data_IF_922778516715
#
_entry.id   IF_922778516715
#
_cell.length_a   1.000
_cell.length_b   1.000
_cell.length_c   1.000
_cell.angle_alpha   90.00
_cell.angle_beta   90.00
_cell.angle_gamma   90.00
#
_symmetry.space_group_name_H-M   'P 1'
#
loop_
_entity.id
_entity.type
_entity.pdbx_description
1 polymer ?
#
# COMPACT_ATOMS: atom_id res chain seq x y z
N UNK A 1 -22.12 -27.50 -24.73
CA UNK A 1 -21.95 -26.01 -25.03
C UNK A 1 -21.47 -25.85 -23.54
N UNK A 2 -20.10 -25.39 -23.09
CA UNK A 2 -19.36 -25.07 -22.08
C UNK A 2 -19.03 -23.98 -22.34
N UNK A 3 -19.67 -23.07 -21.87
CA UNK A 3 -19.45 -21.65 -22.28
C UNK A 3 -19.08 -21.05 -20.53
N UNK A 4 -17.94 -20.21 -20.30
CA UNK A 4 -17.70 -19.73 -19.18
C UNK A 4 -17.09 -20.07 -17.91
N UNK A 5 -16.96 -21.20 -17.84
CA UNK A 5 -16.16 -21.31 -16.34
C UNK A 5 -15.02 -20.56 -16.29
N UNK A 6 -14.88 -19.79 -15.62
CA UNK A 6 -13.87 -18.95 -14.88
C UNK A 6 -14.02 -19.97 -13.56
N UNK A 7 -12.83 -19.99 -13.12
CA UNK A 7 -11.86 -20.47 -12.03
C UNK A 7 -11.34 -19.66 -10.84
N UNK A 8 -12.24 -19.79 -9.77
CA UNK A 8 -11.52 -18.92 -8.51
C UNK A 8 -10.42 -19.63 -8.17
N UNK A 9 -9.28 -18.50 -8.26
CA UNK A 9 -8.08 -18.71 -7.52
C UNK A 9 -7.25 -18.01 -6.70
N UNK A 10 -8.67 -17.28 -6.27
CA UNK A 10 -7.84 -16.15 -4.83
C UNK A 10 -9.11 -15.50 -4.25
N UNK A 11 -8.81 -15.11 -3.08
CA UNK A 11 -9.39 -13.82 -2.86
C UNK A 11 -8.43 -12.65 -2.34
N UNK A 12 -8.71 -11.28 -3.13
CA UNK A 12 -8.55 -10.38 -2.51
C UNK A 12 -8.61 -9.56 -1.21
N UNK A 13 -7.92 -9.72 -0.28
CA UNK A 13 -8.45 -9.60 1.63
C UNK A 13 -8.39 -8.19 1.47
N UNK A 14 -9.09 -7.42 2.28
CA UNK A 14 -9.14 -6.17 2.30
C UNK A 14 -8.74 -5.71 3.92
N UNK A 15 -7.86 -6.60 4.28
CA UNK A 15 -7.09 -6.41 5.76
C UNK A 15 -6.25 -5.63 5.73
N UNK A 16 -5.17 -4.85 5.08
CA UNK A 16 -3.97 -4.37 5.03
C UNK A 16 -4.28 -3.09 4.98
N UNK A 17 -4.14 -2.19 5.66
CA UNK A 17 -4.21 -1.13 5.74
C UNK A 17 -2.20 -0.50 5.24
N UNK A 18 -2.36 0.28 3.71
CA UNK A 18 -1.06 1.01 3.47
C UNK A 18 -0.75 2.24 3.50
N UNK A 19 -0.05 2.69 3.39
CA UNK A 19 0.43 4.32 3.43
C UNK A 19 0.73 5.06 2.21
N UNK A 20 0.70 6.18 1.99
CA UNK A 20 0.87 6.99 0.99
C UNK A 20 2.59 7.08 0.33
N UNK A 21 2.64 6.39 -1.02
CA UNK A 21 3.91 6.25 -1.32
C UNK A 21 3.94 4.83 -1.11
N UNK A 22 3.17 3.76 -0.70
CA UNK A 22 3.46 2.55 -0.43
C UNK A 22 3.47 2.03 -2.44
N UNK A 23 4.24 0.59 -2.95
CA UNK A 23 3.51 -0.02 -3.66
C UNK A 23 2.84 -1.28 -3.46
N UNK A 24 1.69 -1.46 -4.33
CA UNK A 24 1.21 -3.02 -4.40
C UNK A 24 1.34 -3.58 -5.62
N UNK A 25 2.31 -4.69 -5.53
CA UNK A 25 2.36 -5.46 -7.14
C UNK A 25 1.26 -6.54 -6.93
N UNK A 26 0.62 -7.00 -7.90
CA UNK A 26 -0.16 -7.87 -8.46
C UNK A 26 0.67 -9.09 -8.94
N UNK A 27 0.84 -9.67 -8.42
CA UNK A 27 1.64 -11.08 -9.59
C UNK A 27 0.67 -12.38 -9.66
N UNK A 28 0.87 -12.77 -11.50
CA UNK A 28 0.37 -14.27 -11.67
C UNK A 28 1.32 -14.96 -12.11
N UNK A 29 0.67 -16.58 -11.66
CA UNK A 29 1.47 -17.40 -11.48
C UNK A 29 0.86 -18.79 -12.78
N UNK A 30 1.11 -19.27 -13.61
CA UNK A 30 1.37 -20.42 -14.04
C UNK A 30 1.97 -22.02 -13.31
N UNK A 31 1.70 -22.91 -14.18
CA UNK A 31 2.40 -24.20 -13.53
C UNK A 31 3.42 -24.02 -13.78
N UNK A 32 4.19 -23.43 -14.98
CA UNK A 32 5.32 -22.77 -14.84
C UNK A 32 6.01 -22.01 -14.32
N UNK A 33 5.22 -21.45 -13.27
CA UNK A 33 5.68 -20.04 -12.50
C UNK A 33 5.76 -18.80 -12.86
N UNK A 34 6.00 -17.89 -12.37
CA UNK A 34 5.21 -16.42 -12.75
C UNK A 34 5.70 -15.76 -14.02
N UNK A 35 4.47 -14.79 -14.23
CA UNK A 35 4.57 -14.34 -15.46
C UNK A 35 4.37 -12.99 -15.35
N UNK A 36 6.22 -12.81 -15.24
CA UNK A 36 6.36 -10.93 -15.03
C UNK A 36 5.54 -10.06 -15.78
N UNK A 37 5.17 -10.62 -17.17
CA UNK A 37 4.87 -9.16 -18.02
C UNK A 37 3.32 -9.03 -18.10
N UNK A 38 2.53 -9.81 -16.95
CA UNK A 38 1.56 -9.47 -16.49
C UNK A 38 1.11 -9.14 -14.42
N UNK A 39 2.52 -8.58 -14.23
CA UNK A 39 2.25 -8.17 -13.11
C UNK A 39 1.80 -6.65 -13.34
N UNK A 40 0.98 -6.15 -12.56
CA UNK A 40 0.57 -4.35 -11.88
C UNK A 40 0.93 -4.05 -10.99
N UNK A 41 1.25 -2.68 -11.32
CA UNK A 41 1.36 -1.96 -10.20
C UNK A 41 0.62 -0.58 -9.57
N UNK A 42 0.47 -0.97 -8.49
CA UNK A 42 -0.51 0.47 -7.98
C UNK A 42 0.17 1.33 -6.77
N UNK A 43 0.27 1.87 -7.08
CA UNK A 43 0.87 3.01 -6.08
C UNK A 43 0.07 3.96 -5.30
N UNK A 44 -0.39 3.69 -4.20
CA UNK A 44 -0.66 4.33 -2.73
C UNK A 44 -0.55 5.98 -2.66
N UNK A 45 -1.80 6.44 -3.57
CA UNK A 45 -0.86 7.75 -3.96
C UNK A 45 -1.67 9.35 -2.93
N UNK A 46 -2.61 8.63 -2.12
CA UNK A 46 -3.90 9.28 -2.00
C UNK A 46 -4.16 9.17 -0.25
N UNK A 47 -4.84 10.12 0.66
CA UNK A 47 -4.98 9.47 1.83
C UNK A 47 -6.43 8.53 1.69
N UNK A 48 -7.10 8.85 1.44
CA UNK A 48 -8.37 7.64 0.78
C UNK A 48 -8.21 6.27 0.34
N UNK A 49 -7.12 5.98 -0.32
CA UNK A 49 -6.19 4.67 -0.77
C UNK A 49 -5.78 4.30 0.27
N UNK A 50 -5.24 4.91 1.84
CA UNK A 50 -4.49 3.82 2.85
C UNK A 50 -5.51 3.00 3.26
N UNK A 51 -6.73 3.14 3.30
CA UNK A 51 -8.03 2.51 4.01
C UNK A 51 -7.81 0.98 2.83
N UNK A 52 -7.77 0.09 3.24
CA UNK A 52 -8.01 -1.36 2.44
C UNK A 52 -8.81 -1.49 1.55
N UNK A 53 -10.19 -1.58 1.71
CA UNK A 53 -11.13 -0.96 0.94
C UNK A 53 -11.00 -0.33 -0.30
N UNK A 54 -10.48 0.74 0.09
CA UNK A 54 -10.15 1.72 -1.07
C UNK A 54 -9.20 1.05 -2.34
N UNK A 55 -7.78 1.03 -1.86
CA UNK A 55 -6.68 0.25 -2.46
C UNK A 55 -6.83 -1.12 -2.99
N UNK A 56 -8.06 -1.37 -2.63
CA UNK A 56 -8.09 -3.56 -3.43
C UNK A 56 -9.15 -3.32 -3.99
N UNK A 57 -10.19 -1.95 -4.30
CA UNK A 57 -11.11 -1.68 -5.19
C UNK A 57 -10.10 -1.11 -6.45
N UNK A 58 -9.77 -0.40 -5.73
CA UNK A 58 -8.34 0.07 -6.86
C UNK A 58 -7.29 -0.72 -7.79
N UNK A 59 -6.91 -1.98 -7.29
CA UNK A 59 -6.37 -3.11 -7.64
C UNK A 59 -7.26 -3.88 -8.57
N UNK A 60 -8.76 -4.09 -8.11
CA UNK A 60 -9.31 -4.96 -8.67
C UNK A 60 -9.77 -4.24 -9.86
N UNK A 61 -9.82 -3.17 -9.97
CA UNK A 61 -10.01 -2.02 -11.46
C UNK A 61 -9.35 -2.58 -12.26
N UNK A 62 -7.92 -2.15 -11.92
CA UNK A 62 -6.40 -1.82 -12.81
C UNK A 62 -6.55 -3.15 -13.10
N UNK A 63 -6.47 -4.43 -12.28
CA UNK A 63 -6.71 -5.90 -12.91
C UNK A 63 -8.15 -6.40 -14.07
N UNK A 64 -9.10 -5.71 -13.75
CA UNK A 64 -9.73 -5.76 -14.63
C UNK A 64 -9.95 -5.35 -15.91
N UNK A 65 -9.31 -4.06 -15.90
CA UNK A 65 -9.12 -3.31 -17.07
C UNK A 65 -8.19 -3.61 -17.64
N UNK A 66 -6.78 -4.12 -17.65
CA UNK A 66 -5.43 -4.98 -18.40
C UNK A 66 -5.81 -6.24 -18.56
N UNK A 67 -6.23 -6.97 -17.62
CA UNK A 67 -6.07 -8.50 -18.37
C UNK A 67 -7.61 -8.91 -18.42
N UNK A 68 -7.41 -9.05 -19.49
CA UNK A 68 -8.90 -9.88 -20.38
C UNK A 68 -9.70 -11.11 -19.80
N UNK A 69 -8.40 -11.81 -19.72
CA UNK A 69 -8.75 -13.36 -18.90
C UNK A 69 -8.74 -13.28 -16.76
N UNK A 70 -8.13 -12.54 -16.41
CA UNK A 70 -8.67 -12.28 -15.04
C UNK A 70 -9.26 -11.48 -14.81
N UNK A 71 -10.50 -11.12 -14.15
CA UNK A 71 -11.33 -10.85 -13.43
C UNK A 71 -11.70 -11.27 -11.74
N UNK A 72 -11.19 -9.59 -11.14
CA UNK A 72 -11.58 -9.45 -9.37
C UNK A 72 -13.23 -8.75 -9.05
N UNK A 73 -13.91 -9.38 -8.71
CA UNK A 73 -14.67 -9.17 -7.84
C UNK A 73 -15.95 -10.59 -8.52
N UNK A 74 -17.51 -9.59 -8.18
CA UNK A 74 -18.73 -10.92 -8.54
C UNK A 74 -19.23 -11.16 -9.79
N UNK A 75 -19.66 -11.85 -10.17
CA UNK A 75 -20.47 -11.98 -12.30
C UNK A 75 -21.81 -11.62 -11.86
N UNK A 76 -21.99 -10.84 -12.08
CA UNK A 76 -23.48 -10.15 -12.15
C UNK A 76 -24.03 -10.10 -13.41
N UNK A 77 -25.03 -10.13 -13.96
CA UNK A 77 -26.15 -9.95 -15.37
C UNK A 77 -25.36 -9.82 -16.21
N UNK A 78 -25.25 -8.48 -16.26
CA UNK A 78 -24.50 -7.10 -16.55
C UNK A 78 -22.62 -7.39 -16.78
N UNK A 79 -22.41 -8.26 -16.26
CA UNK A 79 -20.82 -8.63 -16.14
C UNK A 79 -20.03 -8.58 -14.79
N UNK A 80 -19.27 -8.59 -14.80
CA UNK A 80 -18.33 -8.26 -13.81
C UNK A 80 -18.27 -7.29 -12.82
N UNK A 81 -18.56 -7.00 -11.59
CA UNK A 81 -18.94 -5.94 -10.73
C UNK A 81 -17.66 -6.18 -9.52
N UNK A 82 -17.00 -4.83 -9.12
CA UNK A 82 -16.50 -4.99 -8.39
C UNK A 82 -16.92 -4.16 -7.22
N UNK A 83 -17.21 -5.26 -6.12
CA UNK A 83 -18.12 -4.31 -4.94
C UNK A 83 -17.68 -4.28 -4.03
N UNK A 84 -18.18 -4.37 -2.74
CA UNK A 84 -17.55 -4.09 -1.17
C UNK A 84 -17.54 -5.53 -0.32
N UNK A 85 -16.73 -5.03 0.39
CA UNK A 85 -16.20 -6.55 1.45
C UNK A 85 -15.10 -7.31 0.42
N UNK A 86 -15.33 -8.90 0.64
CA UNK A 86 -14.59 -9.82 -0.34
C UNK A 86 -14.43 -10.08 -1.38
N UNK A 87 -13.07 -9.66 -2.26
CA UNK A 87 -13.10 -9.95 -4.08
C UNK A 87 -12.26 -10.94 -4.28
N UNK A 88 -13.11 -11.79 -4.67
CA UNK A 88 -13.03 -13.03 -5.47
C UNK A 88 -11.77 -12.96 -6.58
N UNK A 89 -10.92 -13.37 -7.07
CA UNK A 89 -9.85 -13.47 -8.13
C UNK A 89 -10.51 -14.17 -8.87
N UNK A 90 -10.69 -14.37 -10.13
CA UNK A 90 -10.79 -15.34 -11.29
C UNK A 90 -9.94 -15.25 -12.13
N UNK A 91 -9.81 -16.32 -12.94
CA UNK A 91 -9.02 -16.45 -14.13
C UNK A 91 -10.02 -17.57 -15.05
N UNK A 92 -9.52 -17.11 -16.44
CA UNK A 92 -10.43 -18.21 -17.28
C UNK A 92 -9.00 -19.22 -17.44
N UNK A 93 -9.76 -20.78 -17.64
CA UNK A 93 -9.03 -21.48 -18.33
C UNK A 93 -7.96 -21.22 -19.23
N UNK A 94 -8.06 -20.77 -20.33
CA UNK A 94 -7.21 -20.31 -21.07
C UNK A 94 -5.66 -19.97 -21.13
N UNK A 95 -6.31 -18.82 -19.66
CA UNK A 95 -5.01 -18.26 -19.43
C UNK A 95 -4.38 -18.98 -18.68
N UNK A 96 -3.74 -19.99 -18.67
CA UNK A 96 -3.00 -20.67 -17.69
C UNK A 96 -2.97 -20.47 -16.43
N UNK A 97 -2.87 -19.33 -15.98
CA UNK A 97 -3.24 -18.81 -14.74
C UNK A 97 -3.76 -19.17 -13.53
N UNK A 98 -3.16 -19.83 -12.76
CA UNK A 98 -3.54 -20.94 -11.17
C UNK A 98 -3.71 -19.81 -9.98
N UNK A 99 -2.53 -18.92 -10.24
CA UNK A 99 -2.96 -18.61 -8.71
C UNK A 99 -2.40 -16.62 -8.74
N UNK A 100 -2.34 -16.18 -7.72
CA UNK A 100 -2.67 -14.81 -7.65
C UNK A 100 -1.50 -14.18 -6.45
N UNK A 101 -1.00 -13.72 -6.12
CA UNK A 101 -0.28 -12.83 -4.91
C UNK A 101 0.07 -11.82 -4.54
N UNK A 102 0.16 -11.17 -3.75
CA UNK A 102 0.64 -9.31 -3.66
C UNK A 102 2.02 -9.23 -2.95
N UNK A 103 3.03 -8.58 -3.91
CA UNK A 103 3.64 -8.05 -3.03
C UNK A 103 3.59 -6.43 -2.63
N UNK A 104 4.20 -6.49 -1.47
CA UNK A 104 3.97 -4.65 -1.04
C UNK A 104 5.50 -4.18 -0.87
N UNK A 105 5.63 -3.09 -1.49
CA UNK A 105 7.11 -2.65 -1.58
C UNK A 105 6.67 -1.21 -0.39
N UNK A 106 7.25 -1.35 0.46
CA UNK A 106 6.71 0.13 1.73
C UNK A 106 8.11 0.90 0.72
N UNK A 107 7.80 2.02 1.19
CA UNK A 107 8.84 3.22 0.59
C UNK A 107 9.83 3.84 1.51
N UNK A 108 9.18 3.21 3.01
CA UNK A 108 10.20 2.94 4.35
C UNK A 108 11.18 2.02 4.44
N UNK A 109 12.17 1.69 3.25
CA UNK A 109 13.02 0.97 2.78
C UNK A 109 14.06 1.29 4.21
N UNK A 110 14.88 0.31 4.70
CA UNK A 110 15.64 1.28 6.41
C UNK A 110 17.03 1.48 5.48
N UNK A 111 17.51 2.10 5.18
CA UNK A 111 18.83 2.74 4.08
C UNK A 111 19.74 1.51 5.00
N UNK A 112 20.44 1.65 3.98
CA UNK A 112 21.91 0.48 4.69
C UNK A 112 22.46 1.07 5.92
N UNK A 113 22.71 0.83 6.76
CA UNK A 113 23.65 0.86 8.15
C UNK A 113 24.83 1.58 7.38
N UNK A 114 24.82 3.16 7.73
CA UNK A 114 26.35 3.64 8.02
C UNK A 114 25.95 3.81 9.94
N UNK A 115 27.01 3.13 10.60
CA UNK A 115 26.78 3.84 12.05
C UNK A 115 26.96 4.68 12.28
N UNK A 116 25.76 4.88 13.30
CA UNK A 116 26.14 6.02 13.89
C UNK A 116 24.88 6.02 15.23
N UNK A 117 25.32 6.10 16.51
CA UNK A 117 24.30 4.98 17.89
C UNK A 117 23.05 5.74 17.73
N UNK A 118 22.73 4.24 18.05
CA UNK A 118 21.05 4.33 18.45
C UNK A 118 20.55 4.81 19.70
N UNK A 119 19.93 6.09 19.20
CA UNK A 119 19.30 6.60 20.62
C UNK A 119 17.74 6.68 19.98
N UNK A 120 17.04 5.92 21.09
CA UNK A 120 15.19 6.04 20.59
C UNK A 120 14.97 7.37 20.42
N UNK A 121 14.93 8.34 19.74
CA UNK A 121 14.46 9.17 19.30
C UNK A 121 12.75 9.19 19.53
N UNK A 122 12.29 8.39 20.64
CA UNK A 122 10.28 8.45 20.12
C UNK A 122 10.04 9.99 20.15
N UNK A 123 9.18 10.05 19.10
CA UNK A 123 8.16 11.13 19.25
C UNK A 123 7.43 11.36 20.67
N UNK A 124 6.89 12.30 21.34
CA UNK A 124 7.42 13.78 20.56
C UNK A 124 8.86 14.25 21.82
N UNK A 125 9.63 13.18 22.16
CA UNK A 125 10.48 13.75 23.08
C UNK A 125 11.38 14.64 22.61
N UNK A 126 11.49 15.96 23.65
CA UNK A 126 13.01 16.78 22.51
C UNK A 126 12.32 17.03 21.52
N UNK A 127 11.12 17.31 21.20
CA UNK A 127 10.84 18.08 19.79
C UNK A 127 11.70 19.22 19.64
N UNK A 128 12.51 20.36 20.42
CA UNK A 128 13.21 21.19 19.97
C UNK A 128 14.28 21.02 19.15
N UNK A 129 14.67 19.71 19.30
CA UNK A 129 16.17 18.85 18.33
C UNK A 129 15.81 18.46 17.20
N UNK A 130 14.14 18.73 16.84
CA UNK A 130 14.25 18.07 15.73
C UNK A 130 14.29 18.99 14.41
N UNK A 131 15.45 19.22 13.67
CA UNK A 131 15.63 19.24 12.49
C UNK A 131 15.59 18.79 11.24
N UNK A 132 15.91 19.29 9.51
CA UNK A 132 15.86 18.43 8.98
C UNK A 132 16.11 17.58 8.48
N UNK A 133 15.85 16.10 8.83
CA UNK A 133 16.38 14.77 8.62
C UNK A 133 16.43 14.63 9.85
N UNK A 134 16.17 14.52 11.25
CA UNK A 134 16.09 13.68 11.98
C UNK A 134 14.89 12.98 12.09
N UNK A 135 15.23 11.68 12.40
CA UNK A 135 14.10 10.44 12.34
C UNK A 135 13.41 10.23 14.04
N UNK A 136 12.23 10.18 13.61
CA UNK A 136 11.47 10.18 15.24
C UNK A 136 10.86 8.50 15.04
N UNK A 137 10.47 7.74 16.15
CA UNK A 137 9.77 6.81 16.24
C UNK A 137 8.50 6.86 17.01
N UNK A 138 7.53 6.61 16.35
CA UNK A 138 6.18 6.81 16.60
C UNK A 138 5.42 5.72 17.16
N UNK A 139 5.24 6.05 18.46
CA UNK A 139 4.77 4.18 19.26
C UNK A 139 3.08 4.16 18.98
N UNK A 140 2.14 5.25 18.48
CA UNK A 140 0.69 4.90 18.51
C UNK A 140 0.52 4.64 17.39
N UNK A 141 2.16 5.28 16.21
CA UNK A 141 1.62 4.42 14.36
C UNK A 141 2.80 3.12 14.40
N UNK A 142 3.47 2.70 15.42
CA UNK A 142 4.99 1.92 14.87
C UNK A 142 5.39 2.37 13.93
N UNK A 143 5.68 3.37 13.46
CA UNK A 143 6.55 3.85 12.52
C UNK A 143 7.93 4.60 12.77
N UNK A 144 8.95 5.14 11.88
CA UNK A 144 9.82 6.33 11.75
C UNK A 144 9.23 7.15 11.02
N UNK A 145 9.45 8.21 11.33
CA UNK A 145 9.23 9.44 10.57
C UNK A 145 10.36 10.36 10.74
N UNK A 146 10.59 10.75 9.50
CA UNK A 146 11.61 11.76 9.07
C UNK A 146 11.29 13.39 9.06
N UNK A 147 11.78 14.16 9.65
CA UNK A 147 11.58 15.25 9.70
C UNK A 147 11.86 16.39 8.29
N UNK A 148 10.66 17.08 7.19
CA UNK A 148 11.03 17.44 6.33
C UNK A 148 12.28 18.17 6.25
N UNK A 149 13.03 19.19 5.06
CA UNK A 149 13.49 20.04 4.61
C UNK A 149 13.08 21.08 5.04
N UNK A 150 13.47 22.59 5.68
CA UNK A 150 12.89 23.62 5.80
C UNK A 150 12.31 24.25 4.35
N UNK A 151 10.91 25.02 4.72
CA UNK A 151 10.63 25.41 5.85
C UNK A 151 9.68 24.80 6.55
N UNK A 152 9.14 23.29 6.14
CA UNK A 152 8.75 22.38 6.60
C UNK A 152 8.71 21.84 8.12
N UNK A 153 9.87 21.70 8.00
CA UNK A 153 11.22 21.76 9.52
C UNK A 153 10.45 22.41 10.48
N UNK A 154 10.49 23.49 10.75
CA UNK A 154 9.11 24.34 11.60
C UNK A 154 8.06 23.41 11.98
N UNK A 155 7.23 22.66 11.57
CA UNK A 155 5.95 22.23 12.09
C UNK A 155 6.80 20.68 12.47
N UNK A 156 7.68 20.21 12.52
CA UNK A 156 8.35 19.10 13.43
C UNK A 156 8.64 19.27 14.51
N UNK A 157 8.74 20.24 15.00
CA UNK A 157 8.47 20.85 16.36
C UNK A 157 7.55 21.64 17.35
N UNK A 158 6.44 21.52 16.30
CA UNK A 158 4.95 21.70 16.99
C UNK A 158 4.60 20.56 17.22
N UNK A 159 3.79 20.36 18.85
CA UNK A 159 3.48 19.37 19.61
C UNK A 159 2.08 19.49 20.09
N UNK A 160 1.28 20.57 19.25
CA UNK A 160 -0.17 20.78 19.14
C UNK A 160 -1.33 19.79 18.59
N UNK A 161 -0.25 18.72 18.06
CA UNK A 161 -1.19 17.23 17.51
C UNK A 161 -1.61 17.37 15.95
N UNK A 162 -1.86 18.85 15.48
CA UNK A 162 -1.85 19.15 13.81
C UNK A 162 -0.73 18.20 12.99
N UNK A 163 0.48 18.57 13.34
CA UNK A 163 1.52 17.87 12.96
C UNK A 163 2.00 16.71 13.92
N UNK A 164 1.48 15.67 14.44
CA UNK A 164 1.26 15.00 14.81
C UNK A 164 1.89 13.66 14.03
N UNK A 165 3.12 12.75 13.45
CA UNK A 165 3.76 11.87 12.79
C UNK A 165 2.44 11.12 12.34
N UNK A 166 1.97 11.01 11.11
CA UNK A 166 1.46 9.49 10.85
C UNK A 166 0.06 10.08 11.69
N UNK A 167 -0.72 10.96 12.51
CA UNK A 167 -1.96 10.71 13.50
C UNK A 167 -2.74 12.61 12.66
N UNK A 168 -2.14 13.44 12.82
CA UNK A 168 -2.05 14.70 12.88
C UNK A 168 -2.50 15.11 11.28
N UNK A 169 -3.72 15.78 11.45
CA UNK A 169 -4.84 15.89 10.21
C UNK A 169 -3.26 17.19 9.03
N UNK A 170 -2.52 17.33 9.56
CA UNK A 170 -1.38 18.39 8.61
C UNK A 170 -0.33 17.52 9.17
N UNK A 171 0.29 15.99 9.38
CA UNK A 171 1.49 15.64 9.77
C UNK A 171 2.06 15.18 8.43
N UNK A 172 1.78 15.40 7.27
CA UNK A 172 2.70 15.41 5.89
C UNK A 172 3.20 16.65 5.62
N UNK A 173 2.96 17.99 6.43
CA UNK A 173 3.50 18.83 6.03
C UNK A 173 5.32 18.69 6.80
N UNK A 174 4.84 18.13 7.96
CA UNK A 174 6.08 18.07 8.58
C UNK A 174 7.53 16.69 8.49
N UNK A 175 6.39 15.68 7.95
CA UNK A 175 7.22 14.60 8.09
C UNK A 175 7.01 13.59 6.89
N UNK A 176 8.10 12.58 6.61
CA UNK A 176 8.10 11.46 5.84
C UNK A 176 7.92 10.52 5.96
N UNK A 177 7.72 9.46 5.94
CA UNK A 177 7.53 8.21 6.83
C UNK A 177 9.05 7.43 6.19
N UNK A 178 9.17 7.04 7.11
CA UNK A 178 10.65 6.50 6.78
C UNK A 178 10.84 5.04 7.34
#
# INVERSE_FOLDING_TARGET
MILDEWQQISVLKQNRQLYVGDNVTAHFFTQEGEVEALQLNLNIAYNAMQTSQYWTRELANLINFHLPLVKVGKKALLGWEVGYGELPVFSHPSSGITQFELSYQCTAKPKARNSEAHTQNIYPQQPQNYQPGTKVWHQGTGRYYKCKAWPFSEYCRDISGDFEPGIGAMWEMAWEVC
#
